data_IF_882551742464
#
_entry.id   IF_882551742464
#
_cell.length_a   1.000
_cell.length_b   1.000
_cell.length_c   1.000
_cell.angle_alpha   90.00
_cell.angle_beta   90.00
_cell.angle_gamma   90.00
#
_symmetry.space_group_name_H-M   'P 1'
#
loop_
_entity.id
_entity.type
_entity.pdbx_description
1 polymer ?
#
# COMPACT_ATOMS: atom_id res chain seq x y z
N UNK A 1 44.28 3.87 16.28
CA UNK A 1 43.60 3.72 14.83
C UNK A 1 43.16 2.66 14.69
N UNK A 2 43.93 1.37 14.89
CA UNK A 2 43.19 0.06 14.91
C UNK A 2 41.88 -0.42 15.33
N UNK A 3 41.34 0.28 16.71
CA UNK A 3 40.86 -0.11 17.35
C UNK A 3 38.97 0.61 17.46
N UNK A 4 39.13 1.79 16.78
CA UNK A 4 38.28 2.48 16.49
C UNK A 4 37.46 1.78 15.35
N UNK A 5 37.97 1.08 14.21
CA UNK A 5 37.25 0.38 13.41
C UNK A 5 36.42 -0.71 13.44
N UNK A 6 37.19 -1.25 15.05
CA UNK A 6 36.05 -3.05 15.26
C UNK A 6 34.73 -2.14 15.78
N UNK A 7 35.27 -1.16 16.63
CA UNK A 7 33.44 -0.99 16.75
C UNK A 7 32.54 -0.16 16.35
N UNK A 8 32.87 0.08 14.69
CA UNK A 8 31.71 0.40 14.28
C UNK A 8 31.02 -0.38 13.69
N UNK A 9 31.88 -1.76 13.06
CA UNK A 9 31.70 -3.10 12.61
C UNK A 9 30.09 -3.61 13.32
N UNK A 10 29.68 -3.30 15.05
CA UNK A 10 29.27 -3.94 15.84
C UNK A 10 28.11 -3.27 15.72
N UNK A 11 27.15 -2.07 15.09
CA UNK A 11 26.32 -0.88 15.38
C UNK A 11 25.37 -1.58 14.17
N UNK A 12 25.36 -2.05 13.26
CA UNK A 12 24.71 -2.43 11.76
C UNK A 12 23.08 -4.14 12.64
N UNK A 13 23.21 -4.08 13.80
CA UNK A 13 22.26 -4.69 13.92
C UNK A 13 20.86 -3.93 13.63
N UNK A 14 20.14 -3.98 12.81
CA UNK A 14 19.04 -3.44 12.16
C UNK A 14 17.94 -4.00 13.13
N UNK A 15 16.79 -3.76 13.69
CA UNK A 15 16.34 -3.84 14.12
C UNK A 15 15.14 -4.57 13.27
N UNK A 16 15.31 -5.63 12.87
CA UNK A 16 14.15 -6.32 12.25
C UNK A 16 12.67 -6.57 12.75
N UNK A 17 11.33 -5.40 12.25
CA UNK A 17 10.46 -5.68 12.98
C UNK A 17 10.09 -6.29 13.00
N UNK A 18 10.02 -8.01 13.94
CA UNK A 18 9.34 -9.18 13.90
C UNK A 18 8.02 -8.76 13.66
N UNK A 19 7.02 -9.19 12.51
CA UNK A 19 5.39 -9.27 13.26
C UNK A 19 4.98 -10.12 14.28
N UNK A 20 4.59 -9.58 15.05
CA UNK A 20 4.15 -10.39 16.30
C UNK A 20 2.22 -10.96 15.65
N UNK A 21 2.30 -11.99 16.09
CA UNK A 21 0.52 -12.65 15.70
C UNK A 21 0.24 -11.96 16.41
N UNK A 22 -1.53 -11.36 16.00
CA UNK A 22 -2.31 -10.91 16.21
C UNK A 22 -3.35 -11.73 17.09
N UNK A 23 -3.41 -11.01 18.48
CA UNK A 23 -4.81 -12.43 19.46
C UNK A 23 -6.16 -11.73 18.65
N UNK A 24 -6.73 -12.89 18.49
CA UNK A 24 -7.72 -12.65 17.63
C UNK A 24 -8.89 -14.15 18.88
N UNK A 25 -10.64 -13.47 17.85
CA UNK A 25 -11.02 -14.87 18.24
C UNK A 25 -12.02 -15.39 17.27
N UNK A 26 -11.83 -16.61 17.75
CA UNK A 26 -12.18 -17.80 16.71
C UNK A 26 -13.83 -17.26 16.70
N UNK A 27 -14.52 -17.43 15.73
CA UNK A 27 -15.82 -16.79 15.13
C UNK A 27 -16.25 -18.52 14.60
N UNK A 28 -16.07 -19.49 14.38
CA UNK A 28 -17.10 -20.81 14.09
C UNK A 28 -15.44 -21.47 12.50
N UNK A 29 -14.05 -21.98 13.30
CA UNK A 29 -13.70 -22.92 12.56
C UNK A 29 -13.92 -24.57 12.57
N UNK A 30 -14.96 -24.58 11.87
CA UNK A 30 -15.27 -25.96 12.08
C UNK A 30 -14.38 -27.20 11.29
N UNK A 31 -13.98 -26.84 10.42
CA UNK A 31 -13.34 -27.62 9.67
C UNK A 31 -11.87 -27.54 9.53
N UNK A 32 -10.99 -26.62 10.16
CA UNK A 32 -9.97 -27.04 10.58
C UNK A 32 -9.85 -26.12 11.82
N UNK A 33 -8.19 -25.82 12.17
CA UNK A 33 -7.76 -25.07 13.40
C UNK A 33 -6.67 -23.80 12.97
N UNK A 34 -6.75 -23.21 13.25
CA UNK A 34 -5.92 -21.62 13.27
C UNK A 34 -4.77 -22.23 14.34
N UNK A 35 -3.71 -21.50 13.41
CA UNK A 35 -2.65 -21.47 14.54
C UNK A 35 -1.62 -20.21 14.84
N UNK A 36 -2.11 -19.14 13.79
CA UNK A 36 -1.64 -17.99 13.29
C UNK A 36 -2.17 -17.25 12.83
N UNK A 37 -2.03 -15.97 13.50
CA UNK A 37 -2.91 -14.78 12.57
C UNK A 37 -2.26 -13.44 12.47
N UNK A 38 -1.52 -13.73 11.48
CA UNK A 38 -0.47 -12.37 11.38
C UNK A 38 -1.03 -10.77 10.21
N UNK A 39 -0.82 -9.64 10.88
CA UNK A 39 -1.57 -9.03 10.03
C UNK A 39 -0.30 -7.75 9.88
N UNK A 40 -0.10 -7.46 9.16
CA UNK A 40 1.55 -6.47 8.94
C UNK A 40 1.13 -5.60 8.12
N UNK A 41 2.08 -4.03 8.30
CA UNK A 41 2.41 -4.09 9.28
C UNK A 41 0.90 -3.52 11.03
N UNK A 42 1.46 -4.29 11.71
CA UNK A 42 0.39 -4.31 12.97
C UNK A 42 1.16 -4.42 14.17
N UNK A 43 2.02 -3.00 14.78
CA UNK A 43 2.92 -3.06 15.90
C UNK A 43 2.42 -2.94 17.03
N UNK A 44 1.08 -1.94 16.87
CA UNK A 44 0.32 -2.47 18.76
C UNK A 44 -1.52 -2.68 18.09
N UNK A 45 -1.97 -3.85 18.96
CA UNK A 45 -3.16 -3.69 18.70
C UNK A 45 -4.00 -3.19 19.80
N UNK A 46 -5.27 -2.49 18.87
CA UNK A 46 -6.37 -2.96 18.09
C UNK A 46 -4.86 -2.23 16.83
N UNK A 47 -4.76 -2.77 15.46
CA UNK A 47 -4.36 -2.96 14.41
C UNK A 47 -4.57 -1.30 14.13
N UNK A 48 -4.05 -0.46 13.70
CA UNK A 48 -4.06 0.89 12.91
C UNK A 48 -3.85 1.22 11.74
N UNK A 49 -5.16 0.85 10.86
CA UNK A 49 -5.40 0.86 9.70
C UNK A 49 -5.57 2.40 8.86
N UNK A 50 -3.73 2.30 8.56
CA UNK A 50 -4.07 3.79 7.61
C UNK A 50 -4.79 3.90 6.21
N UNK A 51 -5.63 4.52 6.10
CA UNK A 51 -5.74 4.98 4.73
C UNK A 51 -4.88 5.27 3.91
N UNK A 52 -5.47 5.09 2.35
CA UNK A 52 -4.18 4.60 1.12
C UNK A 52 -2.94 3.71 1.59
N UNK A 53 -2.43 3.15 2.52
CA UNK A 53 -2.11 1.69 2.75
C UNK A 53 -2.74 0.49 2.34
N UNK A 54 -1.55 -0.35 2.13
CA UNK A 54 -2.12 -1.79 1.96
C UNK A 54 -1.46 -2.90 3.32
N UNK A 55 -2.35 -3.79 3.73
CA UNK A 55 -1.92 -4.66 4.79
C UNK A 55 -1.46 -5.75 4.30
N UNK A 56 -0.97 -7.05 4.66
CA UNK A 56 -0.57 -8.23 4.51
C UNK A 56 -1.09 -8.61 5.49
N UNK A 57 -2.13 -10.22 5.33
CA UNK A 57 -2.62 -10.74 6.57
C UNK A 57 -1.90 -12.21 5.87
N UNK A 58 -1.90 -12.99 6.91
CA UNK A 58 -1.21 -14.02 7.23
C UNK A 58 -1.52 -14.94 7.90
N UNK A 59 -2.29 -16.43 7.54
CA UNK A 59 -3.01 -17.18 8.61
C UNK A 59 -2.53 -18.47 8.09
N UNK A 60 -2.12 -18.87 9.13
CA UNK A 60 -1.65 -20.38 9.59
C UNK A 60 -2.14 -21.45 10.14
N UNK A 61 -2.82 -22.08 9.12
CA UNK A 61 -4.26 -22.74 9.71
C UNK A 61 -4.07 -24.14 9.09
N UNK A 62 -4.46 -25.65 9.90
CA UNK A 62 -4.33 -27.01 9.72
C UNK A 62 -5.93 -27.23 9.23
N UNK A 63 -6.06 -27.67 7.91
CA UNK A 63 -7.32 -28.64 7.88
C UNK A 63 -7.93 -30.07 8.48
N UNK A 64 -8.88 -29.87 8.96
CA UNK A 64 -9.68 -31.38 9.19
C UNK A 64 -9.97 -31.56 8.25
N UNK A 65 -10.10 -31.61 6.98
CA UNK A 65 -11.34 -32.05 6.40
C UNK A 65 -10.52 -31.87 5.10
N UNK A 66 -11.01 -33.06 3.65
CA UNK A 66 -10.03 -32.64 2.08
C UNK A 66 -11.52 -31.33 1.14
N UNK A 67 -10.55 -30.37 0.80
CA UNK A 67 -11.28 -29.70 -0.30
C UNK A 67 -11.22 -29.52 -1.53
N UNK A 68 -11.68 -28.91 -2.83
CA UNK A 68 -11.36 -28.93 -4.00
C UNK A 68 -11.02 -27.42 -4.20
N UNK A 69 -11.66 -26.44 -2.97
CA UNK A 69 -11.48 -25.13 -3.51
C UNK A 69 -11.35 -24.52 -2.41
N UNK A 70 -11.04 -23.42 -2.03
CA UNK A 70 -11.46 -22.59 -0.83
C UNK A 70 -11.73 -20.85 -1.58
N UNK A 71 -12.76 -20.21 -0.31
CA UNK A 71 -13.33 -19.00 -0.48
C UNK A 71 -12.98 -18.30 0.56
N UNK A 72 -12.29 -16.86 0.64
CA UNK A 72 -12.26 -16.64 0.84
C UNK A 72 -13.65 -15.14 1.20
N UNK A 73 -14.16 -14.96 2.37
CA UNK A 73 -15.01 -13.71 2.98
C UNK A 73 -14.95 -12.85 4.20
N UNK A 74 -15.16 -11.99 3.50
CA UNK A 74 -14.83 -10.49 4.85
C UNK A 74 -15.84 -9.85 5.17
N UNK A 75 -16.23 -9.61 6.45
CA UNK A 75 -17.04 -8.97 6.48
C UNK A 75 -16.38 -7.72 8.00
N UNK A 76 -16.86 -6.47 7.85
CA UNK A 76 -16.90 -5.84 8.65
C UNK A 76 -17.87 -5.24 9.58
N UNK A 77 -18.29 -5.64 11.02
CA UNK A 77 -19.14 -5.78 11.94
C UNK A 77 -18.87 -4.10 12.71
N UNK A 78 -19.76 -3.36 12.22
CA UNK A 78 -20.18 -1.73 12.62
C UNK A 78 -21.32 -2.07 13.41
N UNK A 79 -20.99 -1.37 14.68
CA UNK A 79 -21.90 -1.75 15.51
C UNK A 79 -22.99 -2.89 15.89
N UNK A 80 -22.36 -4.08 15.54
CA UNK A 80 -22.87 -5.86 15.76
C UNK A 80 -23.78 -6.06 14.25
N UNK A 81 -23.48 -4.98 13.49
CA UNK A 81 -24.18 -5.27 11.80
C UNK A 81 -22.75 -5.83 10.86
N UNK A 82 -22.73 -7.04 10.80
CA UNK A 82 -22.14 -7.32 9.63
C UNK A 82 -22.76 -6.56 8.01
N UNK A 83 -20.70 -6.41 7.58
CA UNK A 83 -21.34 -5.74 5.96
C UNK A 83 -19.83 -6.57 5.52
N UNK A 84 -20.75 -7.09 4.17
CA UNK A 84 -19.75 -7.55 3.45
C UNK A 84 -18.67 -6.74 2.47
N UNK A 85 -17.39 -6.98 2.70
CA UNK A 85 -16.17 -6.13 2.28
C UNK A 85 -15.66 -6.93 1.05
N UNK A 86 -15.94 -7.03 -0.30
CA UNK A 86 -15.26 -7.68 -0.94
C UNK A 86 -13.84 -7.30 -1.30
N UNK A 87 -13.07 -8.44 -1.20
CA UNK A 87 -11.48 -8.49 -1.44
C UNK A 87 -11.30 -8.80 -3.08
N UNK A 88 -10.43 -8.32 -3.68
CA UNK A 88 -9.41 -8.36 -5.02
C UNK A 88 -9.64 -10.12 -5.38
N UNK A 89 -8.86 -10.44 -5.16
CA UNK A 89 -8.60 -12.02 -4.73
C UNK A 89 -9.75 -12.59 -3.73
N UNK A 90 -10.65 -13.54 -4.22
CA UNK A 90 -11.38 -14.05 -3.06
C UNK A 90 -10.81 -15.93 -2.94
N UNK A 91 -10.44 -16.27 -4.01
CA UNK A 91 -10.12 -17.80 -4.20
C UNK A 91 -8.60 -17.80 -3.71
N UNK A 92 -8.92 -18.63 -2.58
CA UNK A 92 -8.25 -19.16 -1.52
C UNK A 92 -6.80 -19.95 -2.00
N UNK A 93 -7.08 -20.69 -3.12
CA UNK A 93 -6.11 -21.58 -4.05
C UNK A 93 -4.82 -20.47 -4.67
N UNK A 94 -5.39 -19.46 -4.36
CA UNK A 94 -4.53 -18.39 -5.39
C UNK A 94 -3.91 -17.36 -4.24
N UNK A 95 -4.32 -17.65 -2.83
CA UNK A 95 -3.69 -16.97 -2.04
C UNK A 95 -2.69 -17.82 -1.17
N UNK A 96 -1.58 -18.51 -1.80
CA UNK A 96 -0.61 -19.18 -0.75
C UNK A 96 -1.16 -20.75 -1.08
N UNK A 97 -2.49 -21.05 -0.60
CA UNK A 97 -2.78 -22.31 -0.66
C UNK A 97 -2.57 -23.29 -2.08
N UNK A 98 -1.81 -24.37 -1.87
CA UNK A 98 -1.73 -25.25 -2.94
C UNK A 98 -3.36 -26.50 -2.92
N UNK A 99 -3.84 -25.57 -3.99
CA UNK A 99 -5.63 -26.69 -4.01
C UNK A 99 -4.83 -28.18 -5.07
N UNK A 100 -5.99 -29.17 -4.81
CA UNK A 100 -6.90 -29.74 -3.60
C UNK A 100 -6.29 -29.60 -2.31
N UNK A 101 -6.72 -28.79 -1.40
CA UNK A 101 -6.62 -29.19 0.25
C UNK A 101 -6.69 -30.60 0.70
N UNK A 102 -5.72 -30.89 1.50
CA UNK A 102 -6.08 -32.05 2.16
C UNK A 102 -6.24 -32.02 3.31
N UNK A 103 -6.83 -33.17 3.97
CA UNK A 103 -7.00 -33.14 5.43
C UNK A 103 -5.53 -33.29 6.37
N UNK A 104 -5.53 -33.07 7.38
CA UNK A 104 -4.76 -32.84 8.61
C UNK A 104 -3.40 -32.28 8.05
N UNK A 105 -3.16 -31.21 6.72
CA UNK A 105 -2.09 -30.47 6.25
C UNK A 105 -2.49 -29.06 6.65
N UNK A 106 -1.17 -28.78 7.22
CA UNK A 106 -1.14 -27.10 7.92
C UNK A 106 -0.73 -26.27 5.99
N UNK A 107 -1.08 -24.98 6.10
CA UNK A 107 -1.10 -24.08 5.35
C UNK A 107 -0.94 -22.88 5.46
N UNK A 108 -0.56 -22.15 4.74
CA UNK A 108 -0.78 -20.19 4.95
C UNK A 108 -1.18 -19.88 4.11
N UNK A 109 -2.08 -19.22 3.98
CA UNK A 109 -3.18 -18.27 3.67
C UNK A 109 -3.07 -16.63 3.60
N UNK A 110 -2.51 -16.48 2.47
CA UNK A 110 -1.88 -14.75 2.37
C UNK A 110 -2.31 -13.82 1.24
N UNK A 111 -3.21 -13.01 2.03
CA UNK A 111 -3.47 -11.77 1.17
C UNK A 111 -3.04 -10.06 1.27
N UNK A 112 -3.13 -9.28 0.53
CA UNK A 112 -2.82 -7.66 0.88
C UNK A 112 -4.14 -7.15 0.66
N UNK A 113 -4.81 -6.66 1.42
CA UNK A 113 -5.73 -5.80 1.53
C UNK A 113 -5.69 -3.72 1.43
N UNK A 114 -6.10 -3.38 0.07
CA UNK A 114 -5.75 -1.94 0.43
C UNK A 114 -6.87 -1.15 1.02
N UNK A 115 -6.33 -0.38 2.15
CA UNK A 115 -7.38 0.39 3.19
C UNK A 115 -7.51 1.60 2.11
N UNK A 116 -8.74 1.54 1.39
CA UNK A 116 -8.52 2.99 0.62
C UNK A 116 -8.91 4.29 1.53
N UNK A 117 -8.48 5.49 1.10
CA UNK A 117 -8.95 6.46 1.27
C UNK A 117 -9.80 7.42 1.46
N UNK A 118 -10.91 6.82 0.91
CA UNK A 118 -12.56 6.99 1.41
C UNK A 118 -13.14 6.17 2.18
N UNK A 119 -12.21 5.38 2.65
CA UNK A 119 -13.08 4.96 3.67
C UNK A 119 -13.14 5.81 5.06
N UNK A 120 -14.33 5.90 6.27
CA UNK A 120 -14.38 6.19 7.02
C UNK A 120 -13.49 6.35 8.26
N UNK A 121 -13.07 7.32 9.03
CA UNK A 121 -12.14 6.60 10.39
C UNK A 121 -12.69 6.16 11.36
N UNK A 122 -13.22 4.52 11.51
CA UNK A 122 -13.69 4.13 12.40
C UNK A 122 -13.19 2.84 13.51
N UNK A 123 -13.83 2.65 14.26
CA UNK A 123 -12.91 1.56 14.76
C UNK A 123 -14.42 0.10 14.43
N UNK A 124 -14.51 -1.17 13.88
CA UNK A 124 -14.86 -2.06 13.65
C UNK A 124 -14.45 -3.38 14.16
N UNK A 125 -14.92 -4.55 14.43
CA UNK A 125 -14.58 -5.64 14.27
C UNK A 125 -14.28 -6.55 12.66
N UNK A 126 -12.70 -7.08 12.38
CA UNK A 126 -12.83 -7.67 10.96
C UNK A 126 -13.56 -9.03 11.06
N UNK A 127 -14.45 -9.76 10.84
CA UNK A 127 -14.48 -11.19 10.72
C UNK A 127 -14.01 -11.93 8.86
N UNK A 128 -13.17 -12.62 9.71
CA UNK A 128 -12.48 -13.11 8.10
C UNK A 128 -13.14 -15.03 7.76
N UNK A 129 -13.22 -15.46 7.19
CA UNK A 129 -13.62 -16.86 6.94
C UNK A 129 -12.82 -17.17 5.58
N UNK A 130 -12.17 -18.59 5.65
CA UNK A 130 -11.96 -19.15 4.58
C UNK A 130 -13.09 -20.06 3.99
N UNK A 131 -13.90 -20.83 3.59
CA UNK A 131 -14.98 -21.73 3.49
C UNK A 131 -14.14 -22.82 2.29
N UNK A 132 -14.67 -23.65 2.75
CA UNK A 132 -14.49 -24.68 1.67
C UNK A 132 -15.29 -25.11 0.96
N UNK A 133 -15.12 -26.57 -0.27
CA UNK A 133 -16.72 -26.65 -1.16
C UNK A 133 -17.67 -26.97 -0.86
N UNK A 134 -18.19 -26.39 0.28
CA UNK A 134 -19.19 -26.98 1.40
C UNK A 134 -19.67 -25.76 1.70
N UNK A 135 -18.66 -24.66 1.72
CA UNK A 135 -19.36 -23.82 2.20
C UNK A 135 -19.10 -23.41 3.75
N UNK A 136 -18.17 -24.52 3.94
CA UNK A 136 -17.87 -24.62 5.19
C UNK A 136 -16.44 -24.23 6.15
N UNK A 137 -16.57 -23.30 6.91
CA UNK A 137 -15.27 -22.66 7.38
C UNK A 137 -14.30 -23.58 7.67
N UNK A 138 -13.24 -23.49 6.83
CA UNK A 138 -11.85 -24.27 7.51
C UNK A 138 -11.20 -22.99 7.92
N UNK A 139 -11.23 -22.06 7.92
CA UNK A 139 -11.07 -20.86 9.36
C UNK A 139 -12.19 -19.79 9.80
N UNK A 140 -12.59 -19.27 10.79
CA UNK A 140 -12.92 -18.14 11.42
C UNK A 140 -12.16 -17.31 12.01
N UNK A 141 -11.83 -15.78 11.97
CA UNK A 141 -11.57 -15.46 12.98
C UNK A 141 -12.17 -13.95 13.37
N UNK A 142 -12.29 -13.38 14.05
CA UNK A 142 -12.33 -11.72 14.31
C UNK A 142 -11.53 -11.04 14.91
N UNK A 143 -10.86 -9.88 14.34
CA UNK A 143 -9.52 -9.08 15.32
C UNK A 143 -10.68 -7.49 15.37
N UNK A 144 -10.18 -6.63 16.43
CA UNK A 144 -10.33 -5.54 16.82
C UNK A 144 -9.45 -4.59 15.80
N UNK A 145 -10.11 -3.94 15.10
CA UNK A 145 -8.76 -2.79 13.98
C UNK A 145 -9.86 -1.46 14.48
N UNK A 146 -8.83 -0.15 14.19
CA UNK A 146 -9.14 1.18 13.63
C UNK A 146 -9.04 1.74 12.80
N UNK A 147 -9.74 2.35 11.71
CA UNK A 147 -9.23 2.90 10.31
C UNK A 147 -8.54 4.63 10.92
N UNK A 148 -7.75 5.04 10.35
CA UNK A 148 -7.29 6.20 11.23
C UNK A 148 -6.46 6.84 9.36
N UNK A 149 -6.96 8.30 9.43
CA UNK A 149 -6.26 9.01 8.77
C UNK A 149 -5.11 8.57 8.26
N UNK A 150 -3.76 8.92 7.51
CA UNK A 150 -2.72 9.13 7.83
C UNK A 150 -2.57 10.59 7.86
N UNK A 151 -2.02 10.56 9.48
CA UNK A 151 -1.56 11.69 10.03
C UNK A 151 0.02 11.20 9.62
N UNK A 152 0.83 12.04 8.79
CA UNK A 152 1.95 11.98 8.18
C UNK A 152 3.25 11.42 9.15
N UNK A 153 2.99 10.24 9.14
CA UNK A 153 4.69 10.01 9.87
C UNK A 153 5.90 10.29 9.29
N UNK A 154 5.79 12.04 9.67
CA UNK A 154 7.12 12.88 9.27
C UNK A 154 7.81 12.60 10.42
N UNK A 155 7.74 12.57 11.52
CA UNK A 155 8.44 12.78 12.79
C UNK A 155 9.76 12.05 13.13
N UNK A 156 10.14 11.79 11.69
CA UNK A 156 11.74 10.86 11.91
C UNK A 156 12.59 12.07 11.31
N UNK A 157 12.04 12.74 10.01
CA UNK A 157 13.76 13.35 9.00
C UNK A 157 13.39 14.70 9.91
N UNK A 158 13.24 15.34 10.82
CA UNK A 158 13.58 16.76 10.94
C UNK A 158 15.07 17.08 12.14
N UNK A 159 15.61 16.06 12.31
CA UNK A 159 16.91 15.82 13.12
C UNK A 159 18.21 16.20 12.58
N UNK A 160 18.34 16.94 11.69
CA UNK A 160 19.38 17.07 10.96
C UNK A 160 19.49 18.54 10.15
N UNK A 161 19.36 19.55 10.81
CA UNK A 161 19.66 21.28 10.11
C UNK A 161 19.54 22.09 11.39
N UNK A 162 20.87 21.51 12.15
CA UNK A 162 21.35 22.69 13.71
C UNK A 162 22.43 22.32 13.08
N UNK A 163 23.34 23.21 12.27
CA UNK A 163 24.66 23.23 12.91
C UNK A 163 25.82 24.20 11.41
N UNK A 164 25.23 24.95 10.73
CA UNK A 164 26.35 25.76 9.69
C UNK A 164 25.49 27.05 10.43
N UNK A 165 26.57 27.61 11.19
CA UNK A 165 26.63 28.92 11.22
C UNK A 165 27.78 29.40 11.04
N UNK A 166 28.26 30.51 10.30
CA UNK A 166 29.39 30.99 10.08
C UNK A 166 30.94 30.77 10.00
N UNK A 167 31.29 31.14 8.80
CA UNK A 167 32.31 31.88 8.12
C UNK A 167 32.13 32.88 7.36
N UNK A 168 32.62 34.20 7.54
CA UNK A 168 32.30 35.54 6.74
C UNK A 168 33.88 35.57 6.03
N UNK A 169 33.70 36.62 5.38
CA UNK A 169 34.45 37.42 4.46
C UNK A 169 34.94 36.99 3.09
N UNK A 170 35.55 36.72 2.20
CA UNK A 170 35.55 38.36 1.79
C UNK A 170 34.85 38.79 -0.02
N UNK A 171 34.71 39.81 0.37
CA UNK A 171 34.35 40.44 -1.51
C UNK A 171 34.94 40.59 -2.50
N UNK A 172 34.90 40.41 -3.94
CA UNK A 172 35.38 40.85 -5.22
C UNK A 172 34.23 41.43 -5.99
N UNK A 173 33.78 42.23 -6.53
CA UNK A 173 33.24 43.36 -7.40
C UNK A 173 33.25 42.67 -9.08
N UNK A 174 32.67 43.27 -9.45
CA UNK A 174 32.50 43.18 -11.19
C UNK A 174 31.04 42.32 -11.70
N UNK A 175 30.14 42.50 -12.47
CA UNK A 175 29.70 43.37 -13.32
C UNK A 175 28.38 43.07 -14.11
N UNK A 176 27.23 44.22 -14.31
CA UNK A 176 26.24 44.02 -15.11
C UNK A 176 26.11 42.69 -15.75
N UNK A 177 24.71 42.32 -16.36
CA UNK A 177 24.22 42.56 -17.07
C UNK A 177 22.47 41.56 -17.03
N UNK A 178 22.06 42.24 -17.60
CA UNK A 178 20.03 42.29 -17.42
C UNK A 178 19.81 40.80 -18.03
N UNK A 179 18.85 40.40 -17.71
CA UNK A 179 17.60 40.06 -17.97
C UNK A 179 16.49 39.64 -17.65
N UNK A 180 15.23 40.07 -18.33
CA UNK A 180 13.81 40.43 -17.70
C UNK A 180 13.04 38.55 -17.48
N UNK A 181 12.99 38.43 -16.43
CA UNK A 181 11.81 37.01 -16.91
C UNK A 181 10.46 37.93 -16.35
N UNK A 182 9.53 37.63 -17.59
CA UNK A 182 7.96 38.17 -17.71
C UNK A 182 6.95 37.37 -16.73
N UNK A 183 6.74 37.54 -15.64
CA UNK A 183 5.57 37.27 -14.99
C UNK A 183 4.24 36.70 -15.76
N UNK A 184 3.58 35.20 -16.01
CA UNK A 184 2.89 35.16 -16.80
C UNK A 184 1.76 34.73 -15.50
N UNK A 185 0.75 35.96 -15.17
CA UNK A 185 -0.26 35.43 -14.31
C UNK A 185 -1.71 34.28 -14.94
N UNK A 186 -2.31 33.36 -14.93
CA UNK A 186 -2.77 32.88 -15.20
C UNK A 186 -3.88 33.07 -14.37
N UNK A 187 -4.89 33.44 -15.01
CA UNK A 187 -6.20 34.00 -15.25
C UNK A 187 -7.28 33.14 -15.29
N UNK A 188 -8.36 32.26 -14.67
CA UNK A 188 -9.06 31.08 -15.41
C UNK A 188 -10.46 31.75 -14.93
N UNK A 189 -11.36 31.87 -16.20
CA UNK A 189 -12.52 32.43 -15.94
C UNK A 189 -13.47 31.79 -15.79
N UNK A 190 -14.75 31.28 -15.13
CA UNK A 190 -15.12 30.34 -15.12
C UNK A 190 -16.43 30.61 -16.20
N UNK A 191 -16.93 29.33 -16.59
CA UNK A 191 -17.55 29.03 -18.32
C UNK A 191 -18.82 28.16 -16.96
N UNK A 192 -20.03 29.02 -17.18
CA UNK A 192 -21.41 27.97 -17.07
C UNK A 192 -21.54 27.52 -18.65
N UNK A 193 -22.25 26.09 -18.27
CA UNK A 193 -23.77 25.60 -18.94
C UNK A 193 -23.57 24.50 -19.35
N UNK A 194 -24.55 23.21 -18.83
CA UNK A 194 -25.22 22.49 -19.52
C UNK A 194 -24.89 21.44 -20.82
N UNK A 195 -25.20 20.21 -20.41
CA UNK A 195 -25.85 19.26 -21.35
C UNK A 195 -24.48 18.48 -21.84
N UNK A 196 -24.78 17.38 -22.54
CA UNK A 196 -24.11 15.83 -22.02
C UNK A 196 -23.37 15.56 -23.33
N UNK A 197 -22.69 13.84 -23.17
CA UNK A 197 -21.89 13.18 -24.51
C UNK A 197 -20.45 14.11 -24.57
N UNK A 198 -19.75 12.48 -23.76
CA UNK A 198 -18.62 12.40 -24.97
C UNK A 198 -17.12 13.01 -25.44
N UNK A 199 -16.40 13.35 -25.02
CA UNK A 199 -15.10 13.53 -26.06
C UNK A 199 -14.14 13.03 -25.39
N UNK A 200 -13.73 12.28 -26.42
CA UNK A 200 -12.04 11.48 -26.37
C UNK A 200 -11.03 12.43 -25.88
N UNK A 201 -10.14 12.47 -25.41
CA UNK A 201 -8.83 13.21 -25.30
C UNK A 201 -7.77 12.28 -26.75
N UNK A 202 -7.83 14.01 -27.33
CA UNK A 202 -7.11 13.28 -28.21
C UNK A 202 -5.38 13.63 -28.17
N UNK A 203 -4.40 13.63 -27.72
CA UNK A 203 -3.11 14.00 -27.74
C UNK A 203 -2.67 14.84 -29.18
N UNK A 204 -2.80 15.70 -29.61
CA UNK A 204 -2.05 16.61 -30.64
C UNK A 204 -0.41 16.47 -30.13
N UNK A 205 0.38 15.88 -30.88
CA UNK A 205 1.45 15.64 -31.56
C UNK A 205 1.90 16.73 -31.74
N UNK A 206 2.56 17.69 -31.12
CA UNK A 206 3.38 19.00 -32.03
C UNK A 206 4.99 18.16 -32.88
N UNK A 207 5.03 18.22 -33.63
CA UNK A 207 6.13 18.58 -35.12
C UNK A 207 7.10 19.28 -34.49
N UNK A 208 8.28 19.25 -34.29
CA UNK A 208 9.52 19.94 -33.67
C UNK A 208 10.41 20.26 -35.32
N UNK A 209 10.01 21.41 -36.43
CA UNK A 209 10.59 21.54 -37.38
C UNK A 209 12.22 22.38 -37.31
N UNK A 210 13.30 21.29 -37.63
CA UNK A 210 14.18 21.87 -37.24
C UNK A 210 14.64 22.17 -39.02
N UNK A 211 15.27 23.50 -39.34
CA UNK A 211 15.62 23.95 -40.70
C UNK A 211 16.66 23.57 -41.01
N UNK A 212 17.03 23.39 -42.24
CA UNK A 212 18.10 23.14 -43.59
C UNK A 212 19.31 22.80 -43.28
N UNK A 213 19.79 22.78 -44.95
CA UNK A 213 20.98 22.07 -45.60
C UNK A 213 21.06 21.02 -46.38
N UNK A 214 20.77 20.70 -47.31
CA UNK A 214 21.48 21.10 -48.79
C UNK A 214 21.27 20.28 -49.73
N UNK A 215 20.46 20.23 -50.95
CA UNK A 215 21.06 20.22 -52.08
C UNK A 215 21.46 18.71 -52.77
N UNK A 216 20.02 17.98 -53.51
CA UNK A 216 20.31 17.40 -55.50
C UNK A 216 19.97 15.90 -55.51
N UNK A 217 19.03 16.09 -56.52
CA UNK A 217 18.64 15.32 -57.46
C UNK A 217 18.57 13.75 -57.66
N UNK A 218 17.47 13.71 -58.14
CA UNK A 218 17.36 12.44 -58.81
C UNK A 218 17.05 11.06 -58.91
N UNK A 219 15.40 10.80 -59.44
CA UNK A 219 15.04 9.99 -60.24
C UNK A 219 14.50 8.81 -59.77
N UNK A 220 13.58 7.74 -60.05
CA UNK A 220 12.81 6.77 -59.74
C UNK A 220 13.74 5.47 -59.68
N UNK A 221 12.78 4.43 -59.17
CA UNK A 221 11.91 3.65 -59.23
C UNK A 221 11.37 2.80 -57.85
#
# INVERSE_FOLDING_TARGET
MRFLAAAFLLLALSTAAQAEPVQFKDCGSVDGVIKEVNVSPCPTQPCQLSKGQSYSVNVTFTSNIQSKSSKAVVHGILMGVPVPFPIPEPDGCKSGINCPIQKDKTYSYLNKLPVKSEYPSIKLVVEWQLQDDKNQSLFCWEIPVQIVSLSGGFSSLSASLSSVHLANESAETLDSTSSSAASTTVTCSPMVSSDSLKRRCSVAETELRVAGSQWLSHVSF
#
